data_IF_179795535432
#
_entry.id   IF_179795535432
#
_cell.length_a   1.000
_cell.length_b   1.000
_cell.length_c   1.000
_cell.angle_alpha   90.00
_cell.angle_beta   90.00
_cell.angle_gamma   90.00
#
_symmetry.space_group_name_H-M   'P 1'
#
loop_
_entity.id
_entity.type
_entity.pdbx_description
1 polymer ?
#
# COMPACT_ATOMS: atom_id res chain seq x y z
N UNK A 1 -0.66 6.55 2.69
CA UNK A 1 -1.43 5.58 2.87
C UNK A 1 -2.67 6.32 4.45
N UNK A 2 -3.65 6.73 4.17
CA UNK A 2 -4.46 6.86 5.54
C UNK A 2 -5.58 5.57 5.53
N UNK A 3 -6.22 5.13 6.73
CA UNK A 3 -7.36 4.40 6.73
C UNK A 3 -8.12 4.83 7.16
N UNK A 4 -9.47 5.66 6.76
CA UNK A 4 -10.55 5.64 7.38
C UNK A 4 -11.69 5.24 7.17
N UNK A 5 -12.41 5.10 7.95
CA UNK A 5 -13.52 4.20 8.94
C UNK A 5 -14.93 5.04 7.42
N UNK A 6 -15.70 4.16 7.03
CA UNK A 6 -16.69 4.16 6.40
C UNK A 6 -18.15 4.27 7.26
N UNK A 7 -18.52 5.52 7.00
CA UNK A 7 -19.24 5.40 8.40
C UNK A 7 -20.86 4.72 8.30
N UNK A 8 -21.43 4.47 6.64
CA UNK A 8 -22.40 3.79 6.40
C UNK A 8 -22.18 2.34 6.49
N UNK A 9 -21.12 2.27 6.64
CA UNK A 9 -20.87 0.60 6.31
C UNK A 9 -20.09 -0.22 7.50
N UNK A 10 -19.34 0.79 8.59
CA UNK A 10 -18.19 0.24 9.25
C UNK A 10 -17.32 -0.22 8.90
N UNK A 11 -16.57 -0.50 7.34
CA UNK A 11 -15.71 -0.69 7.21
C UNK A 11 -14.90 -0.13 7.14
N UNK A 12 -13.65 -0.17 7.00
CA UNK A 12 -12.38 0.16 6.61
C UNK A 12 -12.29 0.64 4.99
N UNK A 13 -12.07 1.92 4.96
CA UNK A 13 -11.16 2.33 3.12
C UNK A 13 -10.17 2.83 3.63
N UNK A 14 -9.02 3.01 2.52
CA UNK A 14 -7.63 3.57 2.31
C UNK A 14 -7.93 4.61 1.40
N UNK A 15 -7.00 5.80 2.06
CA UNK A 15 -7.32 7.22 1.18
C UNK A 15 -5.74 6.96 0.54
N UNK A 16 -6.19 7.05 -0.92
CA UNK A 16 -4.40 7.33 -1.60
C UNK A 16 -3.61 8.39 -1.22
N UNK A 17 -4.05 9.44 -0.89
CA UNK A 17 -3.18 10.30 0.02
C UNK A 17 -2.27 10.18 1.30
N UNK A 18 -1.41 10.55 1.36
CA UNK A 18 -0.65 10.09 2.85
C UNK A 18 -1.66 11.78 4.00
N UNK A 19 -1.73 11.56 4.82
CA UNK A 19 -2.28 12.38 6.02
C UNK A 19 -3.40 12.99 5.30
N UNK A 20 -4.71 12.03 4.96
CA UNK A 20 -5.70 12.45 4.10
C UNK A 20 -6.70 12.70 5.62
N UNK A 21 -7.25 13.60 5.63
CA UNK A 21 -8.30 14.55 5.73
C UNK A 21 -9.93 13.11 5.52
N UNK A 22 -10.37 12.51 6.73
CA UNK A 22 -11.30 11.22 6.28
C UNK A 22 -12.51 12.36 6.72
N UNK A 23 -12.95 12.20 4.94
CA UNK A 23 -14.86 12.49 5.41
C UNK A 23 -15.86 12.11 6.10
N UNK A 24 -16.88 12.81 6.81
CA UNK A 24 -18.08 12.02 7.45
C UNK A 24 -18.84 11.01 6.59
N UNK A 25 -18.88 11.50 5.50
CA UNK A 25 -20.25 10.95 4.60
C UNK A 25 -20.06 9.30 4.11
N UNK A 26 -18.66 8.75 4.26
CA UNK A 26 -18.97 7.21 4.28
C UNK A 26 -17.24 7.16 3.55
N UNK A 27 -17.36 7.44 2.37
CA UNK A 27 -16.19 7.13 1.27
C UNK A 27 -15.23 7.98 0.42
N UNK A 28 -14.90 9.18 0.88
CA UNK A 28 -14.36 9.93 0.37
C UNK A 28 -13.21 10.53 1.52
N UNK A 29 -12.40 11.23 0.43
CA UNK A 29 -10.98 12.05 1.70
C UNK A 29 -10.87 13.22 1.01
N UNK A 30 -9.70 13.73 1.93
CA UNK A 30 -9.04 15.52 0.59
C UNK A 30 -8.21 14.94 1.60
N UNK A 31 -7.04 15.90 0.64
CA UNK A 31 -5.76 16.05 0.99
C UNK A 31 -4.99 16.75 2.00
N UNK A 32 -4.28 17.06 3.01
CA UNK A 32 -4.03 17.84 4.52
C UNK A 32 -4.32 18.74 3.85
N UNK A 33 -4.46 19.96 4.95
CA UNK A 33 -5.35 21.26 4.80
C UNK A 33 -6.39 21.57 4.46
N UNK A 34 -7.19 20.81 3.85
CA UNK A 34 -8.66 20.86 3.02
C UNK A 34 -9.57 20.15 3.62
N UNK A 35 -10.72 21.00 3.81
CA UNK A 35 -11.60 20.69 4.87
C UNK A 35 -12.76 20.31 4.00
N UNK A 36 -13.70 18.57 4.16
CA UNK A 36 -14.82 18.07 3.14
C UNK A 36 -16.22 19.18 3.47
N UNK A 37 -16.52 19.58 2.10
CA UNK A 37 -17.84 20.70 1.97
C UNK A 37 -18.93 19.30 2.55
N UNK A 38 -20.05 20.06 3.04
CA UNK A 38 -21.18 19.68 4.02
C UNK A 38 -21.62 17.85 3.13
N UNK A 39 -21.67 17.76 2.11
CA UNK A 39 -21.99 17.07 1.43
C UNK A 39 -20.69 16.01 1.32
N UNK A 40 -19.37 15.87 1.22
CA UNK A 40 -18.05 15.59 1.49
C UNK A 40 -17.60 14.95 -0.58
N UNK A 41 -18.71 15.79 -1.10
CA UNK A 41 -18.19 15.71 -2.80
C UNK A 41 -17.14 16.48 -2.93
N UNK A 42 -16.98 17.10 -2.07
CA UNK A 42 -15.47 18.22 -2.29
C UNK A 42 -14.53 19.13 -1.38
N UNK A 43 -13.46 19.17 -1.70
CA UNK A 43 -12.14 19.34 -0.54
C UNK A 43 -12.23 20.93 -0.74
N UNK A 44 -12.13 21.66 0.33
CA UNK A 44 -11.75 23.29 0.08
C UNK A 44 -10.90 23.64 0.62
N UNK A 45 -10.23 24.71 0.40
CA UNK A 45 -9.36 25.45 1.29
C UNK A 45 -9.32 27.01 0.62
N UNK A 46 -9.48 27.66 1.50
CA UNK A 46 -9.99 29.12 1.05
C UNK A 46 -11.11 29.30 0.06
N UNK A 47 -10.42 29.81 -1.36
CA UNK A 47 -11.41 30.03 -2.42
C UNK A 47 -11.09 28.72 -3.58
N UNK A 48 -10.15 27.71 -3.10
CA UNK A 48 -9.98 26.77 -4.00
C UNK A 48 -10.78 25.47 -3.58
N UNK A 49 -11.81 24.89 -4.82
CA UNK A 49 -12.50 23.67 -4.81
C UNK A 49 -11.73 23.10 -5.51
N UNK A 50 -11.64 21.20 -4.95
CA UNK A 50 -11.27 20.48 -5.56
C UNK A 50 -12.38 19.15 -5.20
N UNK A 51 -12.12 18.27 -6.31
CA UNK A 51 -13.65 17.48 -5.95
C UNK A 51 -12.96 16.51 -5.10
N UNK A 52 -13.36 15.64 -4.55
CA UNK A 52 -13.15 14.56 -3.34
C UNK A 52 -12.49 13.36 -3.96
N UNK A 53 -11.39 12.52 -3.27
CA UNK A 53 -10.73 11.48 -3.31
C UNK A 53 -11.57 10.43 -2.98
N UNK A 54 -12.08 9.30 -3.97
CA UNK A 54 -12.31 8.27 -3.81
C UNK A 54 -11.66 6.71 -2.73
N UNK A 55 -12.12 6.72 -1.74
CA UNK A 55 -11.32 5.85 -0.64
C UNK A 55 -11.36 4.45 -1.90
N UNK A 56 -10.35 3.68 -1.36
CA UNK A 56 -10.15 2.20 -1.90
C UNK A 56 -10.79 1.21 -0.80
N UNK A 57 -11.68 0.61 -1.42
CA UNK A 57 -12.16 -0.71 -0.66
C UNK A 57 -10.85 -1.52 0.16
N UNK A 58 -11.12 -2.03 1.29
CA UNK A 58 -9.77 -2.58 2.24
C UNK A 58 -10.33 -4.10 1.57
N UNK A 59 -8.98 -4.72 1.30
CA UNK A 59 -9.36 -6.22 1.25
C UNK A 59 -9.80 -7.00 2.63
N UNK A 60 -11.49 -7.59 2.43
CA UNK A 60 -11.21 -8.49 3.56
C UNK A 60 -11.55 -9.12 2.86
N UNK A 61 -10.60 -10.82 3.29
CA UNK A 61 -10.84 -12.05 2.63
C UNK A 61 -12.34 -12.84 2.88
N UNK A 62 -13.57 -12.11 3.54
CA UNK A 62 -14.23 -12.71 3.97
C UNK A 62 -15.61 -11.30 3.55
N UNK A 63 -15.51 -11.33 1.89
CA UNK A 63 -17.02 -10.49 1.72
C UNK A 63 -17.21 -11.14 -0.06
N UNK A 64 -18.10 -11.35 -0.05
CA UNK A 64 -19.07 -11.88 -1.51
C UNK A 64 -19.24 -10.70 -1.99
N UNK A 65 -18.81 -10.19 -2.71
CA UNK A 65 -19.35 -8.91 -3.71
C UNK A 65 -20.17 -8.87 -3.70
N UNK A 66 -21.47 -8.52 -3.10
CA UNK A 66 -22.34 -7.59 -3.77
C UNK A 66 -22.35 -6.32 -4.69
N UNK A 67 -21.53 -6.43 -5.81
CA UNK A 67 -21.09 -5.43 -6.39
C UNK A 67 -21.70 -4.31 -6.67
N UNK A 68 -22.18 -3.38 -6.32
CA UNK A 68 -22.87 -2.35 -6.28
C UNK A 68 -22.53 -1.39 -7.30
N UNK A 69 -23.25 -2.37 -8.68
CA UNK A 69 -23.42 -1.39 -9.82
C UNK A 69 -23.24 -0.26 -10.79
N UNK A 70 -22.32 0.18 -10.29
CA UNK A 70 -21.25 0.95 -11.90
C UNK A 70 -20.34 1.08 -12.27
N UNK A 71 -19.31 0.21 -12.16
CA UNK A 71 -17.77 0.24 -12.84
C UNK A 71 -17.86 1.05 -14.13
N UNK A 72 -16.45 1.75 -14.55
CA UNK A 72 -16.17 3.16 -15.77
C UNK A 72 -15.36 1.51 -16.42
N UNK A 73 -15.80 1.43 -17.69
CA UNK A 73 -15.21 0.54 -18.45
C UNK A 73 -14.29 1.15 -19.31
N UNK A 74 -13.06 0.78 -19.13
CA UNK A 74 -11.77 1.43 -19.61
C UNK A 74 -11.59 0.59 -20.91
N UNK A 75 -11.76 -0.54 -21.16
CA UNK A 75 -11.89 -1.48 -22.50
C UNK A 75 -12.17 -3.01 -21.91
N UNK A 76 -12.29 -3.75 -23.12
CA UNK A 76 -12.72 -4.79 -23.08
C UNK A 76 -12.28 -5.70 -21.62
N UNK A 77 -11.34 -5.48 -20.99
CA UNK A 77 -11.02 -6.31 -19.89
C UNK A 77 -10.84 -5.39 -18.82
N UNK A 78 -10.54 -4.00 -18.25
CA UNK A 78 -10.18 -3.27 -17.65
C UNK A 78 -11.21 -2.47 -17.00
N UNK A 79 -12.02 -2.53 -15.71
CA UNK A 79 -12.64 -1.57 -15.59
C UNK A 79 -12.38 -1.12 -14.43
N UNK A 80 -13.14 0.09 -13.80
CA UNK A 80 -12.05 0.97 -12.67
C UNK A 80 -13.74 1.16 -11.97
N UNK A 81 -13.96 1.16 -10.08
CA UNK A 81 -14.81 1.61 -9.32
C UNK A 81 -15.30 2.74 -10.23
N UNK A 82 -16.79 2.87 -9.34
CA UNK A 82 -17.56 4.52 -9.65
C UNK A 82 -16.58 5.75 -9.48
N UNK A 83 -17.31 6.97 -10.05
CA UNK A 83 -16.36 8.04 -9.67
C UNK A 83 -14.85 8.12 -10.14
N UNK A 84 -14.25 7.26 -11.02
CA UNK A 84 -12.66 7.35 -10.47
C UNK A 84 -12.48 7.23 -12.74
N UNK A 85 -11.24 7.50 -12.89
CA UNK A 85 -10.98 8.26 -14.60
C UNK A 85 -9.68 6.80 -14.88
N UNK A 86 -10.51 6.09 -15.83
CA UNK A 86 -9.51 5.80 -16.87
C UNK A 86 -8.10 6.38 -16.86
N UNK A 87 -6.84 5.88 -16.67
CA UNK A 87 -5.39 6.51 -17.29
C UNK A 87 -4.58 5.18 -17.90
N UNK A 88 -4.03 5.72 -19.21
CA UNK A 88 -2.71 4.77 -20.02
C UNK A 88 -1.52 4.71 -19.04
N UNK A 89 -1.02 3.21 -18.60
CA UNK A 89 0.03 3.45 -17.90
C UNK A 89 1.36 3.33 -19.08
N UNK A 90 2.71 3.93 -18.91
CA UNK A 90 4.07 3.17 -18.84
C UNK A 90 3.64 1.87 -20.30
N UNK A 91 3.39 1.31 -19.32
CA UNK A 91 3.25 -0.63 -19.64
C UNK A 91 2.71 -0.55 -20.76
N UNK A 92 1.54 0.29 -21.14
CA UNK A 92 0.47 0.24 -22.04
C UNK A 92 -1.14 -0.20 -21.18
N UNK A 93 -1.07 -0.92 -20.25
CA UNK A 93 -2.32 -1.15 -19.59
C UNK A 93 -3.02 -0.17 -18.93
N UNK A 94 -4.45 -0.53 -18.49
CA UNK A 94 -5.07 0.36 -17.70
C UNK A 94 -5.00 0.56 -16.36
N UNK A 95 -5.00 1.60 -16.15
CA UNK A 95 -5.16 2.24 -14.57
C UNK A 95 -6.05 3.17 -14.45
N UNK A 96 -6.78 2.89 -12.93
CA UNK A 96 -7.55 3.98 -12.06
C UNK A 96 -6.72 4.83 -11.41
N UNK A 97 -7.39 6.08 -12.00
CA UNK A 97 -7.33 7.59 -10.94
C UNK A 97 -8.44 7.48 -9.85
N UNK A 98 -8.09 8.02 -8.65
CA UNK A 98 -9.15 7.91 -8.05
C UNK A 98 -10.23 9.24 -8.11
N UNK A 99 -9.70 10.35 -8.85
CA UNK A 99 -10.24 11.32 -9.14
C UNK A 99 -11.37 11.31 -10.43
N UNK A 100 -12.20 11.68 -10.31
CA UNK A 100 -13.66 11.66 -11.24
C UNK A 100 -13.06 13.14 -12.05
N UNK A 101 -13.61 12.93 -13.44
CA UNK A 101 -12.64 13.59 -14.82
C UNK A 101 -11.35 13.94 -14.60
N UNK A 102 -10.54 13.06 -14.04
CA UNK A 102 -9.41 13.46 -13.69
C UNK A 102 -8.22 13.69 -15.31
N UNK A 103 -7.37 14.36 -15.22
CA UNK A 103 -6.43 14.76 -16.17
C UNK A 103 -4.97 13.74 -15.92
N UNK A 104 -4.97 13.08 -16.96
CA UNK A 104 -3.67 11.41 -16.90
C UNK A 104 -2.72 12.78 -17.07
N UNK A 105 -1.86 12.62 -16.21
CA UNK A 105 -0.15 12.99 -16.42
C UNK A 105 0.27 12.40 -17.67
N UNK A 106 1.35 13.17 -18.47
CA UNK A 106 2.24 12.55 -19.46
C UNK A 106 3.49 11.38 -18.79
N UNK A 107 3.76 11.58 -17.64
CA UNK A 107 4.48 10.61 -16.63
C UNK A 107 3.86 8.86 -16.47
N UNK A 108 2.30 8.63 -16.99
CA UNK A 108 1.85 7.67 -16.94
C UNK A 108 1.78 7.11 -15.69
N UNK A 109 2.05 7.75 -15.01
CA UNK A 109 1.45 6.99 -13.41
C UNK A 109 0.78 7.79 -12.57
N UNK A 110 0.40 9.49 -12.92
CA UNK A 110 -0.22 10.23 -12.02
C UNK A 110 -1.12 10.78 -12.51
N UNK A 111 -2.24 11.18 -12.04
CA UNK A 111 -3.37 11.86 -12.45
C UNK A 111 -3.54 13.36 -11.49
N UNK A 112 -4.29 14.04 -12.50
CA UNK A 112 -4.45 15.85 -11.60
C UNK A 112 -5.94 15.91 -11.51
N UNK A 113 -6.89 16.43 -10.84
CA UNK A 113 -7.61 16.85 -10.85
C UNK A 113 -8.38 17.59 -12.43
N UNK A 114 -9.27 17.79 -12.84
CA UNK A 114 -9.94 18.24 -13.57
C UNK A 114 -9.88 19.48 -13.78
N UNK A 115 -9.01 20.41 -14.92
CA UNK A 115 -8.52 21.97 -14.97
C UNK A 115 -7.32 22.39 -14.45
N UNK A 116 -6.21 20.72 -13.28
CA UNK A 116 -5.32 21.29 -13.39
C UNK A 116 -4.14 20.84 -14.75
N UNK A 117 -3.02 21.45 -14.53
CA UNK A 117 -1.86 20.87 -15.28
C UNK A 117 -0.84 20.11 -14.58
N UNK A 118 -0.54 18.96 -15.41
CA UNK A 118 0.70 18.11 -14.37
C UNK A 118 1.97 19.10 -14.29
N UNK A 119 2.83 18.99 -13.45
CA UNK A 119 4.12 19.47 -13.19
C UNK A 119 4.67 18.55 -12.80
N UNK A 120 4.70 17.47 -13.23
CA UNK A 120 6.09 16.34 -12.65
C UNK A 120 7.66 16.50 -12.49
N UNK A 121 7.96 17.43 -12.63
CA UNK A 121 9.37 17.92 -12.08
C UNK A 121 9.27 18.40 -10.05
N UNK A 122 7.76 19.03 -10.09
CA UNK A 122 7.66 19.50 -8.84
C UNK A 122 6.60 18.48 -7.91
N UNK A 123 6.51 17.94 -8.73
CA UNK A 123 5.21 16.52 -7.99
C UNK A 123 3.63 16.87 -8.00
N UNK A 124 3.78 18.21 -8.77
CA UNK A 124 1.89 18.59 -8.02
C UNK A 124 1.64 18.84 -9.46
N UNK A 125 -0.09 19.37 -9.00
CA UNK A 125 -0.82 19.48 -10.07
C UNK A 125 -1.07 21.36 -10.01
N UNK A 126 -0.88 21.98 -10.91
CA UNK A 126 -0.93 23.90 -10.74
C UNK A 126 -2.38 24.19 -11.52
N UNK A 127 -3.32 25.10 -10.92
CA UNK A 127 -3.56 26.01 -11.64
C UNK A 127 -3.89 27.43 -11.40
N UNK A 128 -3.75 28.47 -12.30
CA UNK A 128 -3.86 29.60 -11.90
C UNK A 128 -5.68 29.81 -11.58
N UNK A 129 -6.00 30.30 -10.37
CA UNK A 129 -7.04 30.95 -9.71
C UNK A 129 -6.92 32.20 -9.31
N UNK A 130 -7.87 33.31 -9.86
CA UNK A 130 -7.26 34.77 -9.83
C UNK A 130 -6.01 35.27 -9.22
N UNK A 131 -5.07 35.08 -10.50
CA UNK A 131 -3.92 35.26 -10.95
C UNK A 131 -2.80 34.76 -9.83
N UNK A 132 -3.25 33.96 -9.27
CA UNK A 132 -2.51 32.60 -8.01
C UNK A 132 -2.16 31.42 -8.33
N UNK A 133 -0.93 31.03 -8.69
CA UNK A 133 -0.71 29.60 -8.80
C UNK A 133 -1.18 29.25 -7.20
N UNK A 134 -2.15 27.83 -7.29
CA UNK A 134 -2.77 27.10 -6.87
C UNK A 134 -2.20 25.56 -6.83
N UNK A 135 -1.85 24.90 -5.81
CA UNK A 135 -0.77 23.40 -6.41
C UNK A 135 -1.61 22.58 -5.38
N UNK A 136 -1.86 21.14 -6.08
CA UNK A 136 -2.09 20.14 -5.02
C UNK A 136 -0.97 19.18 -5.88
N UNK A 137 -1.25 17.76 -4.70
CA UNK A 137 -0.09 17.00 -5.07
C UNK A 137 -0.81 15.87 -6.22
N UNK A 138 0.23 15.18 -7.15
CA UNK A 138 0.05 14.39 -7.84
C UNK A 138 -0.44 13.73 -7.38
N UNK A 139 -1.90 12.73 -7.83
CA UNK A 139 -2.52 11.57 -7.62
C UNK A 139 -2.05 10.21 -8.28
N UNK A 140 -1.66 9.20 -7.77
CA UNK A 140 -1.37 7.53 -7.95
C UNK A 140 -2.52 7.52 -8.93
N UNK A 141 -2.27 6.81 -10.34
CA UNK A 141 -3.45 5.94 -10.79
C UNK A 141 -2.46 4.48 -10.11
N UNK A 142 -3.83 3.86 -9.61
CA UNK A 142 -3.60 2.02 -9.24
C UNK A 142 -3.99 1.19 -10.75
N UNK A 143 -3.34 0.50 -11.02
CA UNK A 143 -3.74 -0.82 -11.67
C UNK A 143 -5.10 -1.15 -10.60
N UNK A 144 -6.49 -1.22 -11.54
CA UNK A 144 -7.72 -2.01 -11.11
C UNK A 144 -7.11 -3.17 -11.05
N UNK A 145 -7.25 -4.16 -9.51
CA UNK A 145 -6.97 -5.42 -9.50
C UNK A 145 -7.75 -5.91 -10.47
N UNK A 146 -6.95 -7.27 -11.00
CA UNK A 146 -7.32 -7.98 -12.18
C UNK A 146 -7.85 -8.69 -11.32
N UNK A 147 -9.55 -8.89 -11.11
CA UNK A 147 -10.20 -10.19 -10.75
C UNK A 147 -9.01 -10.93 -11.20
N UNK A 148 -8.66 -11.86 -10.45
CA UNK A 148 -7.77 -13.29 -10.57
C UNK A 148 -9.43 -14.07 -11.74
N UNK A 149 -9.37 -13.76 -12.90
CA UNK A 149 -9.94 -15.55 -13.18
C UNK A 149 -9.44 -16.14 -12.04
N UNK A 150 -10.08 -17.28 -11.64
CA UNK A 150 -9.27 -18.34 -10.86
C UNK A 150 -8.95 -19.33 -11.60
N UNK A 151 -7.68 -18.58 -12.29
CA UNK A 151 -6.60 -19.86 -12.58
C UNK A 151 -6.74 -20.75 -11.60
N UNK A 152 -6.90 -22.06 -11.98
CA UNK A 152 -6.16 -22.92 -10.93
C UNK A 152 -4.77 -23.14 -10.93
N UNK A 153 -4.82 -21.95 -10.09
CA UNK A 153 -3.41 -21.75 -9.48
C UNK A 153 -3.15 -23.16 -8.34
N UNK A 154 -2.30 -23.90 -8.56
CA UNK A 154 -2.01 -25.18 -8.17
C UNK A 154 -1.95 -24.57 -6.42
N UNK A 155 -2.59 -24.66 -5.28
CA UNK A 155 -2.26 -24.52 -4.13
C UNK A 155 -1.23 -25.35 -3.79
N UNK A 156 0.30 -24.91 -4.05
CA UNK A 156 1.45 -25.81 -3.79
C UNK A 156 1.56 -25.72 -2.01
N UNK A 157 0.61 -26.52 -1.53
CA UNK A 157 0.68 -26.68 0.10
C UNK A 157 2.47 -27.26 0.36
N UNK A 158 2.86 -26.14 1.32
CA UNK A 158 4.24 -27.00 1.63
C UNK A 158 3.94 -27.89 2.62
N UNK A 159 4.48 -29.03 1.95
CA UNK A 159 4.35 -30.16 3.05
C UNK A 159 5.23 -30.10 4.10
N UNK A 160 4.92 -30.02 5.74
CA UNK A 160 5.77 -30.08 6.32
C UNK A 160 6.47 -31.53 6.93
N UNK A 161 4.87 -32.55 7.66
CA UNK A 161 5.19 -33.64 7.46
C UNK A 161 3.75 -34.34 6.83
N UNK A 162 3.81 -35.86 7.07
CA UNK A 162 2.49 -36.73 6.58
C UNK A 162 1.31 -36.21 6.85
N UNK A 163 1.18 -35.33 8.16
CA UNK A 163 -0.25 -34.68 8.64
C UNK A 163 -0.36 -33.08 8.54
N UNK A 164 0.98 -32.49 8.61
CA UNK A 164 0.75 -30.78 8.34
C UNK A 164 1.48 -30.30 6.94
N UNK A 165 0.56 -29.78 6.65
CA UNK A 165 0.61 -28.79 5.50
C UNK A 165 0.39 -27.55 5.38
N UNK A 166 1.46 -26.46 5.34
CA UNK A 166 1.34 -24.92 5.20
C UNK A 166 0.88 -24.60 3.94
N UNK A 167 0.42 -22.81 3.85
CA UNK A 167 -0.05 -21.97 3.01
C UNK A 167 1.34 -21.69 2.42
N UNK A 168 1.09 -21.34 1.11
CA UNK A 168 2.26 -20.68 0.11
C UNK A 168 2.79 -19.18 1.23
N UNK A 169 3.98 -19.36 0.91
CA UNK A 169 4.97 -18.30 1.87
C UNK A 169 4.86 -18.38 3.33
N UNK A 170 4.50 -19.72 3.95
CA UNK A 170 4.37 -20.14 5.01
C UNK A 170 5.76 -20.53 5.38
N UNK A 171 6.40 -20.59 6.36
CA UNK A 171 7.64 -21.75 6.68
C UNK A 171 7.15 -22.74 8.13
N UNK A 172 7.70 -23.75 7.87
CA UNK A 172 7.38 -24.97 8.97
C UNK A 172 8.69 -24.68 9.64
N UNK A 173 7.72 -24.88 10.71
CA UNK A 173 8.43 -25.11 12.08
C UNK A 173 8.11 -26.12 12.73
N UNK A 174 9.20 -26.45 13.65
CA UNK A 174 9.17 -28.06 14.36
C UNK A 174 8.29 -27.57 15.82
N UNK A 175 7.37 -27.80 15.92
CA UNK A 175 6.83 -27.72 17.62
C UNK A 175 7.00 -28.27 18.55
N UNK A 176 7.53 -29.51 18.38
CA UNK A 176 7.94 -30.66 19.38
C UNK A 176 8.78 -31.56 18.55
N UNK A 177 9.34 -32.82 19.27
CA UNK A 177 9.59 -33.58 18.33
C UNK A 177 8.90 -34.69 17.21
N UNK A 178 7.41 -34.33 17.32
CA UNK A 178 6.79 -35.22 16.13
C UNK A 178 5.56 -34.17 16.14
N UNK A 179 5.43 -32.60 15.91
CA UNK A 179 4.69 -31.97 16.02
C UNK A 179 5.46 -30.70 14.73
N UNK A 180 4.49 -30.35 13.84
CA UNK A 180 4.87 -29.42 13.09
C UNK A 180 3.75 -28.25 12.86
N UNK A 181 4.12 -26.76 12.96
CA UNK A 181 3.23 -25.19 12.89
C UNK A 181 3.64 -24.70 11.65
N UNK A 182 2.84 -23.77 11.32
CA UNK A 182 3.16 -23.22 10.61
C UNK A 182 3.55 -21.75 10.78
N UNK A 183 4.39 -21.34 10.37
CA UNK A 183 5.03 -19.53 10.58
C UNK A 183 4.19 -18.56 9.58
N UNK A 184 3.53 -17.86 10.30
CA UNK A 184 3.12 -16.74 9.30
C UNK A 184 3.74 -16.15 8.35
N UNK A 185 5.05 -15.55 8.49
CA UNK A 185 6.30 -14.89 8.28
C UNK A 185 6.56 -15.57 6.72
N UNK A 186 6.77 -14.74 5.67
CA UNK A 186 7.61 -15.23 4.61
C UNK A 186 9.24 -14.94 5.38
N UNK A 187 9.76 -16.78 4.88
CA UNK A 187 11.51 -16.65 5.39
C UNK A 187 11.46 -16.32 6.78
N UNK A 188 10.55 -16.55 7.74
CA UNK A 188 10.53 -16.56 9.17
C UNK A 188 11.29 -17.60 9.61
N UNK A 189 12.31 -16.96 10.59
CA UNK A 189 13.21 -18.07 11.32
C UNK A 189 12.28 -18.96 12.47
N UNK A 190 12.83 -20.03 12.42
CA UNK A 190 12.08 -20.87 13.98
C UNK A 190 12.92 -21.04 15.23
N UNK A 191 12.65 -20.52 16.40
CA UNK A 191 12.65 -20.55 17.61
C UNK A 191 13.65 -21.34 17.91
N UNK A 192 14.33 -21.80 18.83
CA UNK A 192 15.09 -23.18 19.72
C UNK A 192 14.01 -23.33 20.37
N UNK A 193 12.93 -22.87 21.26
CA UNK A 193 12.27 -22.94 21.88
C UNK A 193 10.81 -23.58 21.33
N UNK A 194 10.83 -24.14 19.78
CA UNK A 194 9.98 -24.73 19.12
C UNK A 194 8.60 -24.54 19.08
N UNK A 195 8.25 -23.21 19.77
CA UNK A 195 6.98 -23.02 19.84
C UNK A 195 6.70 -21.41 19.17
N UNK A 196 7.59 -20.69 19.16
CA UNK A 196 8.07 -19.51 18.42
C UNK A 196 8.81 -19.12 17.01
N UNK A 197 8.11 -18.39 16.34
CA UNK A 197 9.24 -17.74 15.26
C UNK A 197 8.64 -16.29 15.18
N UNK A 198 9.94 -16.01 14.71
CA UNK A 198 10.39 -15.00 14.23
C UNK A 198 10.13 -14.32 13.11
N UNK A 199 10.30 -13.21 12.02
CA UNK A 199 10.72 -12.09 10.69
C UNK A 199 11.80 -12.33 10.65
N UNK A 200 11.76 -12.81 9.05
CA UNK A 200 13.64 -12.61 8.97
C UNK A 200 14.30 -11.65 9.27
N UNK A 201 14.13 -10.43 9.93
CA UNK A 201 14.71 -9.49 10.48
C UNK A 201 14.74 -9.53 12.08
N UNK A 202 14.34 -10.52 12.91
CA UNK A 202 14.35 -10.33 14.14
C UNK A 202 15.23 -12.26 14.57
N UNK A 203 15.80 -11.53 15.89
CA UNK A 203 16.75 -12.71 16.49
C UNK A 203 15.82 -13.37 17.83
N UNK A 204 15.35 -14.30 17.65
CA UNK A 204 14.68 -15.37 18.67
C UNK A 204 15.63 -15.38 20.24
N UNK A 205 14.65 -14.52 21.18
CA UNK A 205 15.68 -15.17 22.62
C UNK A 205 15.09 -16.47 23.56
N UNK A 206 16.24 -16.37 24.09
CA UNK A 206 15.86 -17.93 25.06
C UNK A 206 14.38 -18.11 25.17
N UNK A 207 13.38 -16.97 25.85
CA UNK A 207 11.98 -16.61 25.95
C UNK A 207 10.83 -17.03 25.06
N UNK A 208 11.58 -16.87 23.45
CA UNK A 208 10.66 -16.68 22.40
C UNK A 208 10.09 -15.40 21.98
N UNK A 209 11.18 -14.76 22.68
CA UNK A 209 10.46 -12.68 22.15
C UNK A 209 11.65 -12.32 20.63
N UNK A 210 11.16 -12.28 19.94
CA UNK A 210 11.56 -11.34 19.01
C UNK A 210 12.27 -10.34 19.20
N UNK A 211 13.60 -10.34 18.99
CA UNK A 211 14.31 -8.61 19.45
C UNK A 211 14.75 -8.03 17.79
N UNK A 212 14.52 -7.58 17.18
CA UNK A 212 14.91 -6.52 16.44
C UNK A 212 16.32 -5.99 16.87
N UNK A 213 17.49 -6.49 16.67
CA UNK A 213 18.65 -6.11 17.13
C UNK A 213 18.84 -4.41 16.32
N UNK A 214 18.67 -3.36 17.61
CA UNK A 214 19.07 -2.33 16.85
C UNK A 214 19.84 -1.67 17.40
N UNK A 215 21.23 -2.78 17.74
CA UNK A 215 22.39 -2.47 17.88
C UNK A 215 23.72 -2.61 16.73
N UNK A 216 23.48 -2.37 15.56
CA UNK A 216 24.46 -2.41 14.72
C UNK A 216 24.33 -1.18 13.96
N UNK A 217 24.15 0.40 14.58
CA UNK A 217 24.48 1.61 13.96
C UNK A 217 24.96 2.72 15.07
N UNK A 218 25.77 2.37 15.39
CA UNK A 218 26.80 3.73 15.30
C UNK A 218 27.79 3.17 16.52
N UNK A 219 28.86 2.93 16.21
CA UNK A 219 30.20 2.83 16.33
C UNK A 219 31.20 3.06 15.43
N UNK A 220 31.90 4.18 14.63
CA UNK A 220 32.68 4.06 13.98
C UNK A 220 33.58 5.51 13.66
N UNK A 221 32.82 6.17 14.19
CA UNK A 221 34.00 7.67 14.25
C UNK A 221 34.38 7.39 16.03
N UNK A 222 35.66 7.38 16.05
CA UNK A 222 37.06 7.98 15.99
C UNK A 222 38.28 7.58 16.64
N UNK A 223 39.73 7.03 15.63
CA UNK A 223 40.73 7.69 16.35
C UNK A 223 41.91 6.80 16.37
N UNK A 224 42.86 6.69 15.40
CA UNK A 224 44.10 6.35 16.07
C UNK A 224 44.54 6.12 17.30
N UNK A 225 45.07 5.00 16.85
CA UNK A 225 46.59 4.91 17.09
C UNK A 225 47.18 3.22 17.15
N UNK A 226 48.07 2.73 16.48
CA UNK A 226 49.71 2.22 16.36
C UNK A 226 49.75 0.91 16.76
N UNK A 227 50.25 0.06 16.04
CA UNK A 227 51.26 -0.58 16.31
C UNK A 227 51.09 -2.05 16.78
N UNK A 228 51.05 -3.24 16.43
CA UNK A 228 52.24 -4.24 15.82
C UNK A 228 52.45 -5.32 15.05
N UNK A 229 53.41 -5.12 14.40
CA UNK A 229 54.01 -6.66 13.80
C UNK A 229 53.60 -7.31 12.94
N UNK A 230 54.35 -7.45 11.68
CA UNK A 230 54.56 -8.57 10.85
C UNK A 230 54.29 -9.58 11.26
N UNK A 231 54.06 -10.26 9.35
CA UNK A 231 54.09 -11.76 9.04
C UNK A 231 54.05 -10.91 7.67
N UNK A 232 55.92 -11.52 6.68
CA UNK A 232 55.73 -11.75 5.47
C UNK A 232 55.20 -12.91 5.05
N UNK A 233 54.79 -12.82 3.50
CA UNK A 233 54.98 -13.25 2.72
C UNK A 233 54.91 -13.00 1.29
N UNK A 234 55.61 -13.54 0.75
CA UNK A 234 55.85 -13.24 -0.74
C UNK A 234 55.67 -11.13 -1.59
#
# INVERSE_FOLDING_TARGET
MTCCLIAESHKWGCCPLPEAVCCAGGDHCCPVDYKCDERGTHCVKGELVIPSYTKLAATTTTSSVQADSRSVQCDALNLCPERTTCCQLVTGEWGCCPLQNAVCCPDKEHCCPQGFSCHTGSRSCHKLIMLRLETVPLTPVYLPEHRPRPSPVKQTDIHCDDQTRCKEGMVCCRMSSTAWGCCPFPNGVCCSDMTHCCPSSYTCSEAGVCNHDTRLNWNNWHMFLSNKKRALIV
#
